data_IF_353657346609
#
_entry.id   IF_353657346609
#
_cell.length_a   1.000
_cell.length_b   1.000
_cell.length_c   1.000
_cell.angle_alpha   90.00
_cell.angle_beta   90.00
_cell.angle_gamma   90.00
#
_symmetry.space_group_name_H-M   'P 1'
#
loop_
_entity.id
_entity.type
_entity.pdbx_description
1 polymer ?
#
# COMPACT_ATOMS: atom_id res chain seq x y z
N UNK A 1 -7.91 6.71 0.62
CA UNK A 1 -7.01 6.00 0.62
C UNK A 1 -6.84 4.92 -1.12
N UNK A 2 -5.36 5.66 -1.37
CA UNK A 2 -5.20 5.00 -3.22
C UNK A 2 -5.46 3.34 -3.55
N UNK A 3 -5.32 2.83 -2.57
CA UNK A 3 -5.88 1.17 -2.93
C UNK A 3 -7.63 1.25 -2.81
N UNK A 4 -8.42 1.91 -2.14
CA UNK A 4 -9.84 1.49 -1.95
C UNK A 4 -10.48 2.29 -2.41
N UNK A 5 -10.05 3.52 -2.79
CA UNK A 5 -10.45 4.98 -2.97
C UNK A 5 -11.81 5.59 -1.99
N UNK A 6 -11.57 5.09 -0.56
CA UNK A 6 -12.25 5.31 0.22
C UNK A 6 -11.85 6.66 1.28
N UNK A 7 -12.52 7.70 2.11
CA UNK A 7 -11.37 8.20 2.97
C UNK A 7 -11.08 7.38 3.59
N UNK A 8 -10.21 7.97 4.48
CA UNK A 8 -8.85 7.70 5.48
C UNK A 8 -9.45 8.25 6.65
N UNK A 9 -10.23 7.66 7.33
CA UNK A 9 -11.31 8.00 9.02
C UNK A 9 -10.45 6.89 9.91
N UNK A 10 -9.35 6.37 9.83
CA UNK A 10 -8.30 5.47 10.58
C UNK A 10 -7.37 6.34 11.42
N UNK A 11 -6.90 6.24 12.58
CA UNK A 11 -6.40 7.09 13.82
C UNK A 11 -4.98 7.22 13.39
N UNK A 12 -4.23 6.39 12.61
CA UNK A 12 -3.17 6.16 11.69
C UNK A 12 -3.13 5.84 9.97
N UNK A 13 -2.22 6.79 9.06
CA UNK A 13 -2.36 6.37 7.57
C UNK A 13 -0.68 6.02 7.59
N UNK A 14 -0.52 5.84 6.04
CA UNK A 14 0.60 5.30 5.74
C UNK A 14 1.08 6.16 4.13
N UNK A 15 1.91 7.01 4.23
CA UNK A 15 2.35 7.75 2.61
C UNK A 15 3.16 7.07 2.12
N UNK A 16 2.88 6.40 1.03
CA UNK A 16 3.80 5.83 0.32
C UNK A 16 3.10 6.31 -1.57
N UNK A 17 4.62 6.91 -1.80
CA UNK A 17 5.05 7.61 -3.20
C UNK A 17 3.64 8.51 -3.17
N UNK A 18 3.70 9.77 -2.32
CA UNK A 18 2.84 10.47 -1.85
C UNK A 18 1.56 10.34 -2.29
N UNK A 19 1.53 9.54 -2.03
CA UNK A 19 -0.56 8.77 -1.47
C UNK A 19 -0.66 8.81 0.04
N UNK A 20 -1.93 8.65 0.28
CA UNK A 20 -2.23 8.09 1.71
C UNK A 20 -3.09 6.83 1.81
N UNK A 21 -2.84 5.95 2.47
CA UNK A 21 -3.04 4.71 2.42
C UNK A 21 -3.96 4.45 4.07
N UNK A 22 -4.37 3.24 4.27
CA UNK A 22 -4.74 2.15 5.21
C UNK A 22 -3.69 1.39 5.53
N UNK A 23 -3.66 1.41 6.96
CA UNK A 23 -2.25 0.27 7.32
C UNK A 23 -2.85 -1.07 6.62
N UNK A 24 -4.28 -0.97 6.17
CA UNK A 24 -4.76 -2.39 5.80
C UNK A 24 -5.03 -2.67 4.41
N UNK A 25 -4.60 -1.48 3.72
CA UNK A 25 -4.28 -1.57 2.35
C UNK A 25 -3.33 -1.19 1.47
N UNK A 26 -2.18 -1.00 2.64
CA UNK A 26 -0.84 -0.98 2.27
C UNK A 26 0.00 -2.91 2.29
N UNK A 27 -0.47 -3.53 0.94
CA UNK A 27 -0.51 -4.77 0.73
C UNK A 27 0.20 -4.94 -0.96
N UNK A 28 0.80 -6.45 -0.36
CA UNK A 28 1.28 -6.48 -2.21
C UNK A 28 0.12 -6.87 -2.75
N UNK A 29 -0.23 -6.52 -4.56
CA UNK A 29 -1.31 -6.53 -5.32
C UNK A 29 -1.32 -7.88 -5.64
N UNK A 30 -0.07 -8.98 -5.21
CA UNK A 30 -0.04 -10.35 -5.96
C UNK A 30 -0.10 -11.42 -4.48
N UNK A 31 0.74 -11.30 -3.69
CA UNK A 31 0.53 -12.45 -2.45
C UNK A 31 -0.33 -11.60 -1.81
N UNK A 32 -0.66 -10.25 -1.66
CA UNK A 32 -2.18 -10.00 -0.33
C UNK A 32 -0.96 -9.94 1.05
N UNK A 33 0.67 -10.07 1.45
CA UNK A 33 0.97 -10.15 2.48
C UNK A 33 1.29 -8.66 2.94
N UNK A 34 0.88 -8.04 4.31
CA UNK A 34 0.59 -6.83 4.15
C UNK A 34 2.74 -6.07 4.47
N UNK A 35 2.80 -4.57 3.77
CA UNK A 35 3.70 -4.69 3.37
C UNK A 35 4.36 -3.24 4.77
N UNK A 36 5.17 -3.89 5.43
CA UNK A 36 5.92 -3.09 6.81
C UNK A 36 7.19 -2.46 6.50
N UNK A 37 7.40 -1.40 6.30
CA UNK A 37 8.47 -0.83 6.00
C UNK A 37 8.83 -0.50 4.33
N UNK A 38 9.26 -1.17 3.58
CA UNK A 38 9.59 -1.70 2.40
C UNK A 38 8.68 -1.61 1.44
N UNK A 39 8.20 -1.13 0.54
CA UNK A 39 7.35 -1.00 -0.62
C UNK A 39 7.74 -1.00 -2.13
N UNK A 40 7.19 -1.44 -2.99
CA UNK A 40 7.41 -0.67 -4.55
C UNK A 40 6.37 -0.45 -4.91
N UNK A 41 6.30 0.89 -5.35
CA UNK A 41 4.74 1.08 -6.37
C UNK A 41 5.00 1.40 -7.62
N UNK A 42 4.11 0.42 -8.45
CA UNK A 42 4.20 0.40 -10.07
C UNK A 42 2.66 0.38 -10.43
N UNK A 43 2.60 1.65 -11.14
CA UNK A 43 1.02 1.88 -12.01
C UNK A 43 -0.32 1.66 -10.50
N UNK A 44 0.11 2.66 -9.97
CA UNK A 44 -0.57 2.70 -8.18
C UNK A 44 -0.72 1.61 -7.71
N UNK A 45 -0.70 0.65 -7.88
CA UNK A 45 -0.28 -0.57 -7.26
C UNK A 45 0.61 -0.85 -6.24
N UNK A 46 1.44 -1.97 -5.22
CA UNK A 46 1.94 -2.16 -3.56
C UNK A 46 2.50 -3.17 -4.16
N UNK A 47 3.71 -3.23 -4.44
CA UNK A 47 4.68 -4.41 -4.23
C UNK A 47 5.33 -5.04 -2.92
N UNK A 48 5.04 -6.41 -2.71
CA UNK A 48 6.38 -6.62 -2.02
C UNK A 48 7.70 -6.85 -2.68
N UNK A 49 9.07 -7.13 -2.35
CA UNK A 49 10.00 -6.91 -2.71
C UNK A 49 10.38 -8.31 -3.57
N UNK A 50 9.75 -9.26 -3.28
CA UNK A 50 9.90 -10.56 -4.06
C UNK A 50 8.82 -10.50 -5.28
N UNK A 51 7.83 -9.89 -5.16
CA UNK A 51 6.77 -9.59 -6.54
C UNK A 51 7.19 -8.87 -7.53
N UNK A 52 7.98 -8.12 -6.78
CA UNK A 52 8.96 -7.00 -7.93
C UNK A 52 9.59 -7.30 -8.62
N UNK A 53 10.21 -8.11 -8.56
CA UNK A 53 11.87 -8.74 -9.24
C UNK A 53 11.34 -9.69 -10.45
#
# INVERSE_FOLDING_TARGET
>A
CAGCEAPIADRFLLRVNERSWHETCVKCAVCLSALTGTCYCRDRLLYCKHDYE
#
